data_IF_197065822234
#
_entry.id   IF_197065822234
#
_cell.length_a   1.000
_cell.length_b   1.000
_cell.length_c   1.000
_cell.angle_alpha   90.00
_cell.angle_beta   90.00
_cell.angle_gamma   90.00
#
_symmetry.space_group_name_H-M   'P 1'
#
loop_
_entity.id
_entity.type
_entity.pdbx_description
1 polymer ?
#
# COMPACT_ATOMS: atom_id res chain seq x y z
N UNK A 1 11.10 -15.84 4.38
CA UNK A 1 10.41 -15.85 2.93
C UNK A 1 9.72 -14.37 3.06
N UNK A 2 10.16 -13.23 2.22
CA UNK A 2 9.05 -12.29 2.38
C UNK A 2 8.33 -12.36 1.91
N UNK A 3 6.77 -11.61 2.26
CA UNK A 3 5.80 -11.54 1.63
C UNK A 3 5.33 -10.09 1.06
N UNK A 4 4.99 -9.81 -0.14
CA UNK A 4 4.84 -8.40 -0.77
C UNK A 4 3.18 -8.43 -0.87
N UNK A 5 2.36 -7.61 -0.30
CA UNK A 5 0.90 -7.29 -1.12
C UNK A 5 0.85 -5.98 -1.62
N UNK A 6 -0.35 -6.02 -3.12
CA UNK A 6 -0.56 -4.97 -3.84
C UNK A 6 -1.73 -4.33 -3.10
N UNK A 7 -2.35 -5.01 -2.03
CA UNK A 7 -3.89 -4.61 -1.91
C UNK A 7 -4.08 -4.35 -0.17
N UNK A 8 -4.32 -2.88 0.06
CA UNK A 8 -4.29 -2.62 1.55
C UNK A 8 -5.79 -2.20 2.08
N UNK A 9 -6.66 -3.17 2.99
CA UNK A 9 -7.54 -2.49 3.44
C UNK A 9 -8.08 -2.43 4.41
N UNK A 10 -8.41 -1.07 4.88
CA UNK A 10 -8.77 -0.53 6.23
C UNK A 10 -10.32 -0.67 6.69
N UNK A 11 -10.71 -0.86 7.60
CA UNK A 11 -11.59 -1.13 7.95
C UNK A 11 -12.07 -0.72 9.66
N UNK A 12 -12.71 0.70 9.53
CA UNK A 12 -13.39 1.28 10.24
C UNK A 12 -14.62 1.27 11.23
N UNK A 13 -14.53 0.76 12.57
CA UNK A 13 -16.11 0.65 13.11
C UNK A 13 -16.51 1.92 13.96
N UNK A 14 -17.34 2.24 14.19
CA UNK A 14 -17.76 3.52 15.15
C UNK A 14 -18.53 2.85 16.14
N UNK A 15 -18.92 4.24 17.31
CA UNK A 15 -19.64 3.93 18.30
C UNK A 15 -21.40 2.74 17.97
N UNK A 16 -21.82 3.30 16.89
CA UNK A 16 -22.82 2.55 16.79
C UNK A 16 -23.02 1.37 16.45
N UNK A 17 -21.59 0.93 16.31
CA UNK A 17 -20.86 -0.45 15.60
C UNK A 17 -21.46 -0.14 13.94
N UNK A 18 -21.78 0.45 13.71
CA UNK A 18 -21.81 0.82 11.96
C UNK A 18 -20.13 0.63 11.37
N UNK A 19 -19.56 0.05 10.49
CA UNK A 19 -18.90 -0.31 10.29
C UNK A 19 -18.66 -0.04 8.19
N UNK A 20 -17.25 1.03 8.00
CA UNK A 20 -16.90 1.33 6.79
C UNK A 20 -15.52 0.89 6.36
N UNK A 21 -15.35 0.41 4.64
CA UNK A 21 -14.64 -0.06 4.54
C UNK A 21 -13.62 0.64 3.22
N UNK A 22 -12.14 0.94 3.35
CA UNK A 22 -11.94 1.76 2.36
C UNK A 22 -10.55 0.87 1.66
N UNK A 23 -10.71 0.39 0.43
CA UNK A 23 -9.03 0.20 0.26
C UNK A 23 -8.79 0.38 -1.65
N UNK A 24 -7.03 0.29 -1.38
CA UNK A 24 -6.93 0.80 -2.59
C UNK A 24 -5.81 -0.80 -2.85
N UNK A 25 -5.39 -0.57 -4.41
CA UNK A 25 -4.98 -1.25 -5.15
C UNK A 25 -3.08 -1.02 -5.30
N UNK A 26 -2.34 -0.98 -5.38
CA UNK A 26 -1.30 -0.31 -5.57
C UNK A 26 -0.72 -1.02 -7.08
N UNK A 27 -0.08 -0.57 -8.01
CA UNK A 27 0.21 -1.77 -9.51
C UNK A 27 1.61 -2.21 -9.06
N UNK A 28 2.23 -2.15 -7.76
CA UNK A 28 3.66 -2.92 -7.77
C UNK A 28 3.11 -3.41 -6.18
N UNK A 29 3.45 -4.50 -5.61
CA UNK A 29 3.48 -4.86 -4.16
C UNK A 29 4.32 -4.57 -3.17
N UNK A 30 3.91 -3.72 -1.81
CA UNK A 30 4.74 -3.91 -1.26
C UNK A 30 4.93 -4.56 -0.15
N UNK A 31 6.45 -4.16 0.83
CA UNK A 31 6.38 -5.19 1.75
C UNK A 31 7.27 -3.68 3.33
N UNK A 32 6.97 -2.90 2.97
CA UNK A 32 7.75 -1.95 3.84
C UNK A 32 6.26 -1.39 4.73
N UNK A 33 6.86 -1.59 5.91
CA UNK A 33 5.99 -1.25 7.15
C UNK A 33 5.56 0.23 7.15
N UNK A 34 6.49 0.97 6.42
CA UNK A 34 5.89 2.72 6.34
C UNK A 34 5.31 2.67 5.36
N UNK A 35 5.60 2.25 4.16
CA UNK A 35 4.59 2.19 3.07
C UNK A 35 3.44 1.96 3.49
N UNK A 36 2.67 1.07 4.28
CA UNK A 36 1.56 0.19 4.52
C UNK A 36 0.49 1.31 5.97
N UNK A 37 1.57 1.51 6.42
CA UNK A 37 1.18 2.98 7.34
C UNK A 37 0.65 4.09 6.69
N UNK A 38 1.42 4.60 5.75
CA UNK A 38 0.98 5.90 5.33
C UNK A 38 -0.47 5.78 4.48
N UNK A 39 -0.20 4.39 3.55
CA UNK A 39 -1.57 4.42 2.74
C UNK A 39 -3.12 3.57 3.99
N UNK A 40 -2.49 3.15 4.74
CA UNK A 40 -3.53 2.48 5.68
C UNK A 40 -4.00 4.07 6.46
N UNK A 41 -3.33 4.94 6.60
CA UNK A 41 -3.67 6.63 7.45
C UNK A 41 -4.67 7.08 6.06
N UNK A 42 -3.97 7.27 5.15
CA UNK A 42 -4.91 7.83 3.81
C UNK A 42 -6.48 7.52 3.98
N UNK A 43 -6.26 5.94 3.80
CA UNK A 43 -7.75 5.06 3.92
C UNK A 43 -8.30 5.63 4.98
N UNK A 44 -7.75 5.55 5.82
CA UNK A 44 -8.65 5.99 7.46
C UNK A 44 -9.14 7.48 7.32
N UNK A 45 -8.11 8.48 6.79
CA UNK A 45 -8.73 9.51 6.56
C UNK A 45 -9.97 10.14 5.92
N UNK A 46 -9.47 9.44 5.00
CA UNK A 46 -10.86 9.28 3.74
C UNK A 46 -12.22 8.57 3.83
N UNK A 47 -12.31 7.74 4.77
CA UNK A 47 -13.02 7.05 5.38
C UNK A 47 -13.94 7.73 7.22
N UNK A 48 -12.78 8.79 7.81
CA UNK A 48 -13.31 9.86 8.36
C UNK A 48 -13.72 10.56 7.82
N UNK A 49 -13.35 11.05 6.90
CA UNK A 49 -13.89 12.38 6.03
C UNK A 49 -15.62 12.13 5.51
N UNK A 50 -15.76 11.17 5.00
CA UNK A 50 -17.03 10.20 4.20
C UNK A 50 -18.21 10.48 5.56
N UNK A 51 -17.81 10.48 6.69
CA UNK A 51 -17.88 10.01 7.74
C UNK A 51 -18.05 11.38 9.28
N UNK A 52 -17.91 12.63 8.96
CA UNK A 52 -18.09 13.45 9.96
C UNK A 52 -18.74 13.76 10.83
N UNK A 53 -19.71 12.95 11.24
CA UNK A 53 -20.43 13.05 12.27
C UNK A 53 -20.20 12.24 13.53
N UNK A 54 -19.27 10.97 12.91
CA UNK A 54 -18.51 9.85 13.38
C UNK A 54 -17.46 10.78 14.69
N UNK A 55 -17.20 10.56 15.57
CA UNK A 55 -16.66 11.29 16.62
C UNK A 55 -14.92 9.81 17.47
N UNK A 56 -15.69 8.49 17.28
CA UNK A 56 -15.22 7.57 18.14
C UNK A 56 -14.62 6.36 16.96
N UNK A 57 -13.68 5.93 17.02
CA UNK A 57 -13.69 4.59 16.50
C UNK A 57 -13.58 3.60 17.62
N UNK A 58 -14.40 2.22 17.94
CA UNK A 58 -14.20 1.56 18.42
C UNK A 58 -13.37 0.21 17.89
N UNK A 59 -13.39 0.50 16.23
CA UNK A 59 -12.63 -0.64 16.18
C UNK A 59 -11.37 -0.35 14.66
N UNK A 60 -10.18 -0.30 14.51
CA UNK A 60 -9.80 -0.18 13.25
C UNK A 60 -8.79 -1.08 12.74
N UNK A 61 -9.18 -2.07 11.68
CA UNK A 61 -8.75 -3.37 11.37
C UNK A 61 -7.94 -2.68 9.90
N UNK A 62 -6.34 -2.87 9.66
CA UNK A 62 -5.81 -3.37 8.50
C UNK A 62 -5.61 -4.21 8.13
N UNK A 63 -5.84 -4.65 6.81
CA UNK A 63 -5.12 -6.08 6.10
C UNK A 63 -4.28 -5.84 4.89
N UNK A 64 -3.40 -6.65 4.54
CA UNK A 64 -2.65 -6.80 3.36
C UNK A 64 -3.40 -8.30 2.35
N UNK A 65 -3.84 -8.29 1.18
CA UNK A 65 -4.00 -9.30 0.47
C UNK A 65 -3.28 -8.74 -0.95
N UNK A 66 -3.34 -10.32 -1.50
CA UNK A 66 -2.97 -10.63 -3.31
C UNK A 66 -1.39 -10.52 -2.93
N UNK A 67 -1.06 -11.49 -1.48
CA UNK A 67 0.29 -11.46 -1.14
C UNK A 67 1.08 -12.10 -2.48
N UNK A 68 1.82 -11.83 -2.39
CA UNK A 68 3.01 -12.61 -3.74
C UNK A 68 4.43 -12.88 -2.57
N UNK A 69 5.38 -13.53 -2.91
CA UNK A 69 6.43 -13.82 -2.69
C UNK A 69 7.11 -12.43 -3.10
N UNK A 70 8.31 -11.38 -2.64
CA UNK A 70 8.70 -10.09 -2.89
C UNK A 70 9.45 -10.90 -4.05
N UNK A 71 8.78 -9.86 -5.40
CA UNK A 71 9.32 -10.42 -6.63
C UNK A 71 10.72 -9.77 -6.78
N UNK A 72 11.52 -10.72 -7.45
CA UNK A 72 12.71 -10.19 -7.73
C UNK A 72 12.36 -8.70 -9.26
N UNK A 73 13.47 -7.58 -8.87
CA UNK A 73 13.03 -6.55 -9.95
C UNK A 73 13.85 -6.96 -10.87
N UNK A 74 13.27 -7.28 -12.01
CA UNK A 74 14.03 -7.80 -13.26
C UNK A 74 14.47 -6.03 -13.59
N UNK A 75 15.82 -5.91 -13.74
CA UNK A 75 16.33 -4.55 -14.63
C UNK A 75 15.82 -4.19 -15.98
N UNK A 76 15.28 -3.25 -16.38
CA UNK A 76 15.05 -2.58 -17.08
C UNK A 76 16.55 -2.26 -17.93
N UNK A 77 16.84 -2.86 -19.43
CA UNK A 77 17.67 -2.58 -20.16
C UNK A 77 17.39 -1.28 -20.97
N UNK A 78 18.12 -0.10 -21.30
CA UNK A 78 17.60 1.23 -21.63
C UNK A 78 17.89 1.33 -23.03
N UNK A 79 17.24 1.10 -23.69
CA UNK A 79 16.64 1.66 -25.03
C UNK A 79 16.18 2.77 -25.31
N UNK A 80 15.95 3.86 -24.82
CA UNK A 80 15.48 5.03 -24.78
C UNK A 80 14.20 5.52 -24.95
N UNK A 81 13.65 4.42 -24.99
CA UNK A 81 11.97 4.49 -24.76
C UNK A 81 11.51 5.26 -23.83
N UNK A 82 10.18 6.37 -24.35
CA UNK A 82 9.71 7.08 -23.38
C UNK A 82 8.64 6.71 -22.10
N UNK A 83 8.55 5.75 -22.17
CA UNK A 83 8.39 4.83 -20.19
C UNK A 83 8.77 4.31 -19.67
N UNK A 84 10.24 4.46 -20.32
CA UNK A 84 11.61 4.06 -19.53
C UNK A 84 11.48 4.50 -17.89
N UNK A 85 11.66 5.28 -17.99
CA UNK A 85 11.97 6.15 -16.67
C UNK A 85 10.95 5.99 -15.40
N UNK A 86 9.51 5.13 -16.09
CA UNK A 86 8.70 5.11 -15.16
C UNK A 86 8.79 3.43 -14.62
N UNK A 87 9.41 3.05 -15.49
CA UNK A 87 8.82 1.17 -15.42
C UNK A 87 10.13 0.81 -13.86
N UNK A 88 9.45 -0.40 -13.26
CA UNK A 88 10.18 -1.02 -11.96
C UNK A 88 11.69 -1.26 -12.35
N UNK A 89 11.93 -1.97 -13.37
CA UNK A 89 13.52 -1.61 -13.54
C UNK A 89 14.29 -0.74 -13.64
N UNK A 90 13.68 0.45 -13.91
CA UNK A 90 14.41 1.88 -13.83
C UNK A 90 14.94 2.56 -12.20
N UNK A 91 16.25 2.74 -12.35
CA UNK A 91 16.51 3.84 -11.44
C UNK A 91 15.58 4.00 -10.43
N UNK A 92 14.33 5.02 -10.63
CA UNK A 92 13.52 5.28 -9.50
C UNK A 92 13.07 4.03 -9.08
N UNK A 93 12.65 3.03 -10.19
CA UNK A 93 11.85 1.84 -9.43
C UNK A 93 12.48 0.78 -8.51
N UNK A 94 14.04 0.99 -8.62
CA UNK A 94 14.98 0.08 -7.84
C UNK A 94 15.02 1.00 -6.58
N UNK A 95 15.39 2.07 -6.62
CA UNK A 95 15.05 3.06 -5.08
C UNK A 95 14.37 2.38 -4.41
N UNK A 96 12.67 2.17 -5.40
CA UNK A 96 11.75 1.94 -4.22
C UNK A 96 11.63 0.83 -3.90
N UNK A 97 11.97 -0.15 -4.67
CA UNK A 97 11.91 -1.42 -4.23
C UNK A 97 13.77 -1.99 -3.17
N UNK A 98 14.99 -1.10 -3.14
CA UNK A 98 15.92 -1.37 -2.08
C UNK A 98 15.34 -0.73 -0.79
N UNK A 99 14.21 0.06 -1.00
CA UNK A 99 13.89 0.67 0.59
C UNK A 99 12.65 -0.09 0.96
N UNK A 100 12.36 -1.21 0.06
CA UNK A 100 11.15 -2.55 0.51
C UNK A 100 12.36 -3.16 1.22
N UNK A 101 13.25 -3.52 0.39
CA UNK A 101 13.96 -5.00 0.80
C UNK A 101 14.79 -4.30 2.11
N UNK A 102 14.82 -2.73 2.33
CA UNK A 102 15.96 -2.71 4.08
C UNK A 102 15.02 -2.67 5.31
N UNK A 103 13.46 -2.96 4.47
CA UNK A 103 12.03 -3.47 5.97
C UNK A 103 13.05 -4.82 6.60
N UNK A 104 12.54 -5.77 5.44
CA UNK A 104 12.53 -7.22 5.56
C UNK A 104 13.99 -7.64 6.28
#
# INVERSE_FOLDING_TARGET
KSLAGSTVTVRVRFADMRTVTRSTTLDAPISATMMLVEIAEELVRTALADHPQERLITLLAVSVSQLRKQPEIQLDLPLGLPDEKRRPGAKKGIARWTADRAID
#
